data_IF_152990943732
#
_entry.id   IF_152990943732
#
_cell.length_a   1.000
_cell.length_b   1.000
_cell.length_c   1.000
_cell.angle_alpha   90.00
_cell.angle_beta   90.00
_cell.angle_gamma   90.00
#
_symmetry.space_group_name_H-M   'P 1'
#
loop_
_entity.id
_entity.type
_entity.pdbx_description
1 polymer ?
#
# COMPACT_ATOMS: atom_id res chain seq x y z
N UNK A 1 19.46 8.02 -28.33
CA UNK A 1 18.62 7.12 -27.57
C UNK A 1 17.10 8.01 -27.02
N UNK A 2 16.11 8.19 -26.99
CA UNK A 2 14.71 8.94 -26.51
C UNK A 2 14.16 8.11 -25.65
N UNK A 3 14.01 9.01 -24.94
CA UNK A 3 13.25 8.07 -23.50
C UNK A 3 11.54 9.05 -23.32
N UNK A 4 10.69 7.93 -23.37
CA UNK A 4 9.05 8.47 -22.92
C UNK A 4 8.50 8.30 -21.68
N UNK A 5 7.91 8.77 -21.84
CA UNK A 5 7.59 8.42 -20.21
C UNK A 5 5.97 8.54 -20.70
N UNK A 6 5.13 7.38 -20.75
CA UNK A 6 3.58 7.32 -21.37
C UNK A 6 3.38 8.22 -23.06
N UNK A 7 4.44 8.03 -23.28
CA UNK A 7 4.14 9.06 -24.98
C UNK A 7 5.26 10.29 -25.02
N UNK A 8 5.28 10.55 -23.76
CA UNK A 8 5.84 11.97 -23.95
C UNK A 8 7.74 11.79 -22.99
N UNK A 9 8.82 13.19 -23.92
CA UNK A 9 9.70 12.99 -23.34
C UNK A 9 9.70 13.32 -21.49
N UNK A 10 10.39 11.61 -20.87
CA UNK A 10 11.06 11.38 -19.69
C UNK A 10 11.95 12.61 -19.02
N UNK A 11 11.67 13.68 -18.60
CA UNK A 11 12.81 14.78 -18.24
C UNK A 11 13.67 14.14 -16.23
N UNK A 12 12.86 13.08 -15.77
CA UNK A 12 12.92 12.84 -14.58
C UNK A 12 14.51 11.91 -14.50
N UNK A 13 15.44 11.81 -13.92
CA UNK A 13 16.40 11.32 -13.68
C UNK A 13 17.83 11.15 -13.88
N UNK A 14 18.45 10.55 -14.68
CA UNK A 14 20.03 10.92 -15.20
C UNK A 14 20.55 9.94 -16.17
N UNK A 15 20.49 10.35 -17.18
CA UNK A 15 21.34 9.44 -18.81
C UNK A 15 23.04 9.17 -18.17
N UNK A 16 23.07 7.66 -17.88
CA UNK A 16 24.44 6.93 -18.48
C UNK A 16 25.19 7.52 -19.28
N UNK A 17 26.86 7.93 -19.33
CA UNK A 17 27.39 8.58 -20.14
C UNK A 17 27.57 8.28 -21.73
N UNK A 18 26.42 6.61 -21.80
CA UNK A 18 26.55 5.34 -23.01
C UNK A 18 25.29 5.75 -23.51
N UNK A 19 24.36 6.51 -22.93
CA UNK A 19 22.94 6.99 -23.24
C UNK A 19 21.90 5.42 -23.10
N UNK A 20 22.77 4.96 -22.58
CA UNK A 20 21.73 3.38 -22.59
C UNK A 20 21.11 3.09 -20.94
N UNK A 21 21.38 3.84 -19.99
CA UNK A 21 20.81 3.20 -18.87
C UNK A 21 19.93 4.89 -18.33
N UNK A 22 18.71 4.26 -17.69
CA UNK A 22 18.51 6.05 -16.69
C UNK A 22 18.26 5.39 -15.71
N UNK A 23 19.02 6.10 -14.68
CA UNK A 23 18.88 6.20 -13.34
C UNK A 23 17.98 7.76 -12.79
N UNK A 24 16.86 6.76 -11.63
CA UNK A 24 15.74 7.56 -11.29
C UNK A 24 16.54 7.44 -9.73
N UNK A 25 17.44 8.77 -9.14
CA UNK A 25 17.82 8.51 -7.38
C UNK A 25 16.67 7.85 -6.29
N UNK A 26 15.49 8.69 -6.86
CA UNK A 26 14.58 9.09 -5.88
C UNK A 26 13.11 8.64 -6.24
N UNK A 27 12.57 7.45 -6.50
CA UNK A 27 11.48 7.20 -7.40
C UNK A 27 10.40 7.63 -6.40
N UNK A 28 8.96 8.23 -7.23
CA UNK A 28 8.24 8.89 -6.14
C UNK A 28 6.96 8.02 -7.31
N UNK A 29 5.93 8.43 -6.61
CA UNK A 29 4.48 7.69 -7.03
C UNK A 29 4.06 8.33 -8.68
N UNK A 30 4.47 9.39 -9.11
CA UNK A 30 4.26 10.09 -9.90
C UNK A 30 5.16 9.30 -11.34
N UNK A 31 6.52 8.76 -11.05
CA UNK A 31 7.17 7.74 -11.70
C UNK A 31 6.68 6.30 -12.05
N UNK A 32 5.21 6.59 -11.78
CA UNK A 32 4.78 4.94 -12.12
C UNK A 32 4.01 5.31 -13.68
N UNK A 33 4.16 4.33 -14.46
CA UNK A 33 3.68 4.48 -16.16
C UNK A 33 4.94 3.54 -16.85
N UNK A 34 3.98 3.68 -18.38
CA UNK A 34 4.90 2.97 -19.47
C UNK A 34 6.09 3.51 -19.67
N UNK A 35 7.28 3.29 -19.64
CA UNK A 35 8.41 3.92 -19.95
C UNK A 35 8.58 2.85 -21.29
N UNK A 36 9.13 3.85 -22.28
CA UNK A 36 9.44 3.62 -24.03
C UNK A 36 10.91 3.75 -23.79
N UNK A 37 12.16 3.16 -24.34
CA UNK A 37 13.34 3.11 -24.76
C UNK A 37 13.32 3.12 -26.86
N UNK A 38 13.29 4.07 -26.84
CA UNK A 38 13.88 4.34 -28.99
C UNK A 38 15.17 4.43 -29.28
N UNK A 39 15.54 3.39 -29.47
CA UNK A 39 16.90 2.94 -30.04
C UNK A 39 16.90 2.92 -31.74
N UNK A 40 17.69 4.60 -32.13
CA UNK A 40 18.22 4.46 -33.38
C UNK A 40 19.27 4.42 -33.63
N UNK A 41 19.81 3.85 -35.11
CA UNK A 41 20.91 3.43 -35.82
C UNK A 41 20.88 4.08 -37.35
N UNK A 42 21.53 3.53 -38.12
CA UNK A 42 21.70 3.90 -39.46
C UNK A 42 20.77 2.98 -40.02
N UNK A 43 20.35 2.02 -39.97
CA UNK A 43 19.44 0.32 -40.48
C UNK A 43 18.24 0.85 -40.11
N UNK A 44 17.50 1.31 -38.97
CA UNK A 44 16.40 2.06 -38.13
C UNK A 44 16.01 2.20 -37.00
N UNK A 45 14.90 2.24 -36.47
CA UNK A 45 14.61 2.29 -35.12
C UNK A 45 13.82 0.94 -34.46
N UNK A 46 14.27 0.93 -33.37
CA UNK A 46 13.75 0.04 -32.68
C UNK A 46 13.27 0.64 -31.13
N UNK A 47 12.11 -0.25 -31.22
CA UNK A 47 11.13 0.72 -29.83
C UNK A 47 10.94 -0.74 -28.76
N UNK A 48 11.54 -0.70 -27.11
CA UNK A 48 11.38 -1.47 -25.98
C UNK A 48 10.66 -0.55 -25.01
N UNK A 49 9.32 -1.31 -24.86
CA UNK A 49 7.96 -1.50 -24.04
C UNK A 49 8.43 -1.46 -22.85
N UNK A 50 8.23 -1.12 -21.67
CA UNK A 50 7.73 -1.88 -20.58
C UNK A 50 7.05 -0.90 -19.06
N UNK A 51 6.02 -1.51 -18.49
CA UNK A 51 5.15 -0.89 -17.28
C UNK A 51 6.17 -0.79 -16.13
N UNK A 52 6.36 0.48 -15.41
CA UNK A 52 6.67 0.24 -14.29
C UNK A 52 5.69 0.57 -13.04
N UNK A 53 5.57 -0.12 -11.88
CA UNK A 53 5.25 -0.21 -10.72
C UNK A 53 5.86 0.71 -9.61
N UNK A 54 5.01 1.71 -9.07
CA UNK A 54 6.25 2.10 -7.94
C UNK A 54 5.58 1.59 -6.38
N UNK A 55 6.10 0.99 -5.89
CA UNK A 55 5.78 0.57 -4.34
C UNK A 55 6.20 1.15 -3.36
N UNK A 56 5.66 2.00 -2.00
CA UNK A 56 5.27 2.61 -1.37
C UNK A 56 6.09 1.76 0.21
N UNK A 57 6.83 2.47 1.10
CA UNK A 57 7.27 1.42 2.29
C UNK A 57 5.99 0.71 2.89
N UNK A 58 6.36 -0.49 3.84
CA UNK A 58 4.99 -0.85 4.15
C UNK A 58 4.76 -0.06 5.13
N UNK A 59 3.32 -0.26 5.06
CA UNK A 59 2.93 1.17 6.60
C UNK A 59 2.93 0.54 7.89
N UNK A 60 3.75 0.95 9.05
CA UNK A 60 4.39 0.71 10.00
C UNK A 60 2.81 0.41 10.85
N UNK A 61 2.42 -0.12 11.28
CA UNK A 61 1.16 -0.26 12.13
C UNK A 61 1.81 0.18 13.45
N UNK A 62 1.36 1.33 13.78
CA UNK A 62 1.27 1.78 15.34
C UNK A 62 1.43 0.90 16.17
N UNK A 63 2.33 0.63 17.66
CA UNK A 63 1.64 0.06 18.81
C UNK A 63 0.43 0.49 19.63
N UNK A 64 0.09 1.77 19.00
CA UNK A 64 -0.69 2.52 19.45
C UNK A 64 -1.90 1.96 19.13
N UNK A 65 -2.03 1.56 17.77
CA UNK A 65 -3.37 0.92 17.10
C UNK A 65 -3.99 0.06 17.13
N UNK A 66 -2.84 -0.92 17.82
CA UNK A 66 -3.10 -2.59 18.49
C UNK A 66 -3.25 -2.11 19.55
N UNK A 67 -3.26 -1.72 20.78
CA UNK A 67 -3.60 -0.97 22.08
C UNK A 67 -4.99 -0.69 22.00
N UNK A 68 -5.23 0.16 21.23
CA UNK A 68 -7.26 0.81 21.09
C UNK A 68 -7.91 -0.41 20.58
N UNK A 69 -7.48 -1.02 19.59
CA UNK A 69 -8.29 -2.12 19.56
C UNK A 69 -8.47 -2.98 20.76
N UNK A 70 -7.01 -3.96 21.09
CA UNK A 70 -7.30 -4.82 22.27
C UNK A 70 -8.26 -4.01 23.25
N UNK A 71 -7.89 -2.74 23.54
CA UNK A 71 -9.01 -2.28 24.92
C UNK A 71 -10.84 -2.21 23.85
N UNK A 72 -10.91 -2.13 22.73
CA UNK A 72 -11.90 -2.01 22.30
C UNK A 72 -12.83 -3.65 22.84
N UNK A 73 -12.11 -4.40 22.41
CA UNK A 73 -12.13 -5.73 22.26
C UNK A 73 -12.80 -6.08 23.60
N UNK A 74 -11.73 -6.00 24.81
CA UNK A 74 -11.85 -5.89 25.99
C UNK A 74 -13.44 -5.35 26.40
N UNK A 75 -13.11 -4.13 26.52
CA UNK A 75 -14.44 -3.35 26.63
C UNK A 75 -16.01 -4.10 26.43
N UNK A 76 -15.85 -4.69 24.73
CA UNK A 76 -16.89 -5.23 24.41
C UNK A 76 -17.34 -6.67 25.03
N UNK A 77 -16.47 -7.12 25.55
CA UNK A 77 -16.29 -8.66 26.25
C UNK A 77 -16.82 -8.83 27.43
N UNK A 78 -16.14 -7.76 28.31
CA UNK A 78 -17.13 -7.38 29.35
C UNK A 78 -18.29 -6.87 29.79
N UNK A 79 -19.25 -6.17 28.49
CA UNK A 79 -20.63 -6.10 28.18
C UNK A 79 -21.17 -6.89 27.85
N UNK A 80 -20.19 -8.05 27.19
CA UNK A 80 -21.23 -8.99 27.26
C UNK A 80 -21.51 -10.33 28.14
N UNK A 81 -19.78 -10.56 29.02
CA UNK A 81 -20.13 -11.13 30.29
C UNK A 81 -20.72 -10.36 31.59
N UNK A 82 -21.33 -8.81 31.65
CA UNK A 82 -21.78 -8.05 32.62
C UNK A 82 -23.61 -8.81 31.60
N UNK A 83 -23.95 -8.57 30.53
CA UNK A 83 -24.98 -8.78 30.37
C UNK A 83 -25.87 -10.33 30.81
N UNK A 84 -24.97 -11.06 30.12
CA UNK A 84 -24.74 -12.87 30.25
C UNK A 84 -25.39 -12.79 31.92
N UNK A 85 -24.14 -12.10 32.52
CA UNK A 85 -24.31 -12.40 34.50
C UNK A 85 -25.90 -11.69 34.18
N UNK A 86 -26.22 -10.73 34.43
CA UNK A 86 -27.59 -10.12 34.90
C UNK A 86 -28.59 -11.03 34.46
N UNK A 87 -28.45 -11.57 32.89
CA UNK A 87 -29.77 -12.20 32.51
C UNK A 87 -29.59 -13.30 33.23
N UNK A 88 -28.95 -14.31 33.52
CA UNK A 88 -28.64 -15.62 34.48
C UNK A 88 -28.81 -15.06 36.23
N UNK A 89 -28.43 -13.76 36.36
CA UNK A 89 -29.27 -13.20 37.86
C UNK A 89 -30.78 -13.53 37.93
N UNK A 90 -31.32 -12.74 36.58
CA UNK A 90 -32.47 -12.74 36.34
C UNK A 90 -33.31 -14.20 36.39
N UNK A 91 -33.11 -14.85 35.56
CA UNK A 91 -33.37 -16.32 35.54
C UNK A 91 -33.53 -16.83 36.96
N UNK A 92 -32.36 -16.89 37.50
CA UNK A 92 -32.38 -17.26 38.90
C UNK A 92 -33.16 -17.09 39.74
N UNK A 93 -33.68 -15.80 40.12
CA UNK A 93 -34.81 -15.10 40.79
C UNK A 93 -35.73 -15.52 40.60
N UNK A 94 -36.16 -15.80 39.10
CA UNK A 94 -37.37 -15.75 38.76
C UNK A 94 -38.01 -17.36 38.99
N UNK A 95 -36.98 -18.33 39.28
CA UNK A 95 -37.01 -19.91 39.63
C UNK A 95 -37.21 -19.80 41.15
N UNK A 96 -36.78 -19.13 41.93
CA UNK A 96 -37.00 -18.90 43.80
C UNK A 96 -38.17 -18.62 43.80
N UNK A 97 -38.91 -17.53 43.38
CA UNK A 97 -40.13 -17.45 43.34
C UNK A 97 -41.45 -17.89 43.29
N UNK A 98 -41.27 -19.34 42.44
CA UNK A 98 -42.03 -20.22 42.41
C UNK A 98 -42.22 -20.91 43.69
#
# INVERSE_FOLDING_TARGET
>A
MFRLKDGQPYEGGELSADNRHLHIARVAAEDKGEFECVATNRAGTSVYKFATKVEGAPKRVSSSFLFVIFMLLMGLLICLITTVIMYLKQRKKAIEQD
#
